data_IF_915274639359
#
_entry.id   IF_915274639359
#
_cell.length_a   1.000
_cell.length_b   1.000
_cell.length_c   1.000
_cell.angle_alpha   90.00
_cell.angle_beta   90.00
_cell.angle_gamma   90.00
#
_symmetry.space_group_name_H-M   'P 1'
#
loop_
_entity.id
_entity.type
_entity.pdbx_description
1 polymer ?
#
# COMPACT_ATOMS: atom_id res chain seq x y z
N UNK A 1 -1.32 46.27 -20.33
CA UNK A 1 -0.67 45.42 -20.80
C UNK A 1 0.02 44.17 -19.77
N UNK A 2 -0.87 43.68 -19.70
CA UNK A 2 -0.80 42.65 -18.33
C UNK A 2 0.30 40.97 -19.08
N UNK A 3 1.22 41.12 -18.02
CA UNK A 3 2.13 40.07 -18.45
C UNK A 3 1.56 38.60 -17.89
N UNK A 4 1.04 38.07 -19.21
CA UNK A 4 0.61 36.53 -18.60
C UNK A 4 1.67 35.86 -18.10
N UNK A 5 1.49 35.44 -16.92
CA UNK A 5 2.53 34.53 -16.34
C UNK A 5 2.10 33.02 -16.73
N UNK A 6 3.26 32.64 -17.86
CA UNK A 6 3.26 31.24 -17.70
C UNK A 6 3.34 30.16 -16.96
N UNK A 7 2.78 29.65 -16.43
CA UNK A 7 3.03 28.14 -15.43
C UNK A 7 3.85 27.18 -15.76
N UNK A 8 5.21 27.66 -15.50
CA UNK A 8 6.55 26.62 -15.14
C UNK A 8 6.31 26.44 -13.94
N UNK A 9 5.30 25.48 -13.63
CA UNK A 9 5.29 24.48 -12.49
C UNK A 9 6.82 23.41 -12.09
N UNK A 10 7.16 23.70 -11.42
CA UNK A 10 8.26 22.53 -11.87
C UNK A 10 7.74 20.88 -11.78
N UNK A 11 8.04 20.44 -12.53
CA UNK A 11 7.50 19.15 -12.76
C UNK A 11 7.70 17.94 -11.83
N UNK A 12 7.53 17.18 -11.06
CA UNK A 12 7.69 16.41 -9.72
C UNK A 12 8.74 15.53 -10.84
N UNK A 13 9.52 15.06 -9.73
CA UNK A 13 10.72 14.53 -10.10
C UNK A 13 10.26 13.21 -10.53
N UNK A 14 10.47 12.74 -11.85
CA UNK A 14 10.04 10.95 -11.77
C UNK A 14 10.85 10.29 -11.08
N UNK A 15 10.47 9.60 -10.37
CA UNK A 15 11.19 8.12 -9.63
C UNK A 15 12.28 7.62 -10.97
N UNK A 16 13.23 7.14 -10.01
CA UNK A 16 13.84 6.23 -10.79
C UNK A 16 13.72 4.55 -10.74
N UNK A 17 13.80 4.11 -12.00
CA UNK A 17 13.21 3.27 -12.36
C UNK A 17 13.73 1.55 -11.69
N UNK A 18 15.03 2.30 -10.74
CA UNK A 18 15.89 1.44 -10.04
C UNK A 18 14.90 1.43 -8.53
N UNK A 19 13.99 2.35 -7.69
CA UNK A 19 13.26 2.25 -6.67
C UNK A 19 12.97 1.48 -6.12
N UNK A 20 12.62 0.81 -4.94
CA UNK A 20 12.05 -0.07 -4.19
C UNK A 20 10.30 0.27 -4.30
N UNK A 21 9.87 -0.41 -4.76
CA UNK A 21 7.74 -0.49 -4.61
C UNK A 21 8.02 -1.17 -3.30
N UNK A 22 7.01 0.16 -2.33
CA UNK A 22 5.89 -0.36 -1.18
C UNK A 22 5.03 0.14 -1.32
N UNK A 23 3.97 -1.54 -0.87
CA UNK A 23 2.45 -0.81 -0.61
C UNK A 23 2.29 -0.19 0.60
N UNK A 24 1.46 1.13 0.39
CA UNK A 24 1.02 1.86 1.92
C UNK A 24 -0.32 1.90 2.05
N UNK A 25 -1.08 1.61 3.00
CA UNK A 25 -2.62 1.30 3.52
C UNK A 25 -3.10 3.15 2.99
N UNK A 26 -4.09 3.44 2.09
CA UNK A 26 -4.24 4.36 2.03
C UNK A 26 -4.85 5.25 3.15
N UNK A 27 -5.43 4.37 4.10
CA UNK A 27 -6.34 5.16 5.14
C UNK A 27 -5.24 4.70 6.69
N UNK A 28 -4.85 3.74 7.11
CA UNK A 28 -3.94 3.81 7.91
C UNK A 28 -2.23 4.11 8.40
N UNK A 29 -1.59 4.19 6.93
CA UNK A 29 -0.64 4.34 6.50
C UNK A 29 0.28 3.62 7.06
N UNK A 30 0.03 2.46 7.18
CA UNK A 30 0.63 1.21 7.05
C UNK A 30 1.43 0.31 5.69
N UNK A 31 2.43 -0.12 5.80
CA UNK A 31 3.21 -0.45 5.34
C UNK A 31 2.97 -2.04 4.86
N UNK A 32 3.19 -2.48 3.36
CA UNK A 32 3.00 -4.15 3.13
C UNK A 32 4.25 -4.93 3.42
N UNK A 33 4.67 -5.29 4.08
CA UNK A 33 6.08 -6.46 3.96
C UNK A 33 5.25 -7.88 3.98
N UNK A 34 6.54 -8.90 3.55
CA UNK A 34 6.15 -10.21 3.60
C UNK A 34 5.65 -10.45 5.32
N UNK A 35 5.77 -10.31 6.47
CA UNK A 35 4.96 -10.82 7.13
C UNK A 35 3.95 -9.45 7.23
N UNK A 36 3.22 -9.16 6.45
CA UNK A 36 1.64 -8.72 6.60
C UNK A 36 2.18 -7.06 6.98
N UNK A 37 1.11 -6.17 7.37
CA UNK A 37 1.15 -5.44 7.59
C UNK A 37 1.60 -4.13 8.85
N UNK A 38 2.19 -3.17 8.63
CA UNK A 38 3.07 -2.91 9.65
C UNK A 38 3.23 -1.20 9.83
N UNK A 39 3.16 -0.28 10.79
CA UNK A 39 3.90 1.13 11.09
C UNK A 39 5.37 0.97 10.21
N UNK A 40 5.84 2.00 9.24
CA UNK A 40 7.08 1.69 9.10
C UNK A 40 7.73 2.45 9.69
N UNK A 41 8.83 2.31 9.56
CA UNK A 41 10.19 2.83 10.70
C UNK A 41 10.72 4.19 9.81
N UNK A 42 11.20 5.05 10.59
CA UNK A 42 11.16 5.94 10.51
C UNK A 42 12.41 6.00 8.72
N UNK A 43 12.10 6.71 8.32
CA UNK A 43 13.42 6.74 7.28
C UNK A 43 13.05 5.64 5.54
N UNK A 44 11.94 4.55 6.73
CA UNK A 44 12.73 3.26 5.97
C UNK A 44 11.39 3.33 4.60
N UNK A 45 10.86 4.40 4.57
CA UNK A 45 9.98 4.87 2.85
C UNK A 45 10.73 5.27 2.00
N UNK A 46 12.06 5.99 2.34
CA UNK A 46 13.02 7.21 1.79
C UNK A 46 13.43 6.73 0.54
N UNK A 47 13.28 7.27 -0.68
CA UNK A 47 13.72 6.84 -2.04
C UNK A 47 12.87 5.76 -2.48
N UNK A 48 11.68 5.51 -2.08
CA UNK A 48 10.94 4.49 -2.24
C UNK A 48 9.74 5.13 -3.28
N UNK A 49 8.99 4.09 -4.43
CA UNK A 49 7.63 4.60 -4.91
C UNK A 49 6.43 4.09 -4.34
N UNK A 50 6.04 4.62 -3.66
CA UNK A 50 4.98 4.13 -2.59
C UNK A 50 3.62 4.01 -3.54
N UNK A 51 2.90 2.49 -3.50
CA UNK A 51 2.21 2.37 -4.01
C UNK A 51 0.92 2.14 -2.91
N UNK A 52 -0.87 2.45 -3.42
CA UNK A 52 -1.24 2.38 -2.44
C UNK A 52 -2.67 0.98 -2.30
N UNK A 53 -3.35 0.84 -1.47
CA UNK A 53 -3.90 -0.10 -1.32
C UNK A 53 -4.70 0.02 -0.03
N UNK A 54 -5.31 -0.96 0.74
CA UNK A 54 -6.37 -0.44 1.78
C UNK A 54 -6.12 -1.88 2.55
N UNK A 55 -5.81 -2.04 3.95
CA UNK A 55 -5.08 -2.72 4.89
C UNK A 55 -6.43 -3.47 5.19
N UNK A 56 -6.30 -5.03 5.69
CA UNK A 56 -7.58 -5.41 5.97
C UNK A 56 -8.05 -5.16 6.99
N UNK A 57 -7.69 -4.54 8.15
CA UNK A 57 -8.42 -3.99 9.21
C UNK A 57 -9.21 -2.55 8.78
N UNK A 58 -8.73 -1.88 7.90
CA UNK A 58 -9.11 -0.91 7.36
C UNK A 58 -10.42 -1.33 6.40
N UNK A 59 -10.15 -2.42 5.66
CA UNK A 59 -11.26 -2.82 4.61
C UNK A 59 -12.71 -3.34 5.54
N UNK A 60 -12.33 -3.78 6.67
CA UNK A 60 -13.33 -4.35 7.73
C UNK A 60 -13.82 -3.27 8.31
N UNK A 61 -13.56 -2.16 8.65
CA UNK A 61 -14.18 -0.95 9.30
C UNK A 61 -14.63 0.07 8.41
N UNK A 62 -14.04 0.47 7.12
CA UNK A 62 -14.82 1.37 5.97
C UNK A 62 -15.69 0.05 4.96
N UNK A 63 -15.36 -0.83 5.01
CA UNK A 63 -16.11 -1.50 4.15
C UNK A 63 -16.56 -3.24 4.47
N UNK A 64 -17.31 -3.19 5.61
CA UNK A 64 -17.17 -4.46 6.23
C UNK A 64 -17.97 -5.59 5.49
N UNK A 65 -19.31 -5.36 4.29
CA UNK A 65 -19.51 -6.07 3.46
C UNK A 65 -18.80 -6.77 2.86
N UNK A 66 -17.45 -6.34 2.34
CA UNK A 66 -16.99 -7.04 1.24
C UNK A 66 -15.91 -7.47 2.28
N UNK A 67 -15.50 -7.12 3.18
CA UNK A 67 -14.57 -8.15 4.52
C UNK A 67 -15.15 -9.23 4.70
N UNK A 68 -16.55 -9.42 5.36
CA UNK A 68 -17.48 -10.55 5.36
C UNK A 68 -17.52 -11.42 3.99
N UNK A 69 -17.45 -11.03 2.81
CA UNK A 69 -16.80 -12.09 1.79
C UNK A 69 -15.88 -12.36 1.50
N UNK A 70 -14.79 -12.00 2.09
CA UNK A 70 -13.08 -12.04 1.90
C UNK A 70 -13.23 -13.02 3.13
N UNK A 71 -13.42 -13.07 3.97
CA UNK A 71 -13.54 -13.82 5.22
C UNK A 71 -14.21 -15.45 5.17
N UNK A 72 -15.04 -15.07 4.06
CA UNK A 72 -15.72 -16.55 3.40
C UNK A 72 -15.00 -17.31 2.63
N UNK A 73 -14.75 -16.29 1.60
CA UNK A 73 -13.54 -16.93 0.88
C UNK A 73 -12.67 -17.54 0.97
N UNK A 74 -11.80 -17.02 1.92
CA UNK A 74 -10.59 -17.47 3.02
C UNK A 74 -11.07 -18.69 3.64
N UNK A 75 -12.30 -18.67 3.91
CA UNK A 75 -12.52 -19.89 4.59
C UNK A 75 -12.62 -21.22 4.14
N UNK A 76 -13.39 -20.80 2.85
CA UNK A 76 -13.47 -22.02 2.62
C UNK A 76 -12.52 -22.48 0.99
N UNK A 77 -11.22 -21.80 1.61
CA UNK A 77 -9.54 -22.09 1.05
C UNK A 77 -9.73 -21.62 -0.64
N UNK A 78 -10.73 -20.58 -0.65
CA UNK A 78 -10.75 -20.03 -2.44
C UNK A 78 -9.88 -18.39 -2.49
N UNK A 79 -9.77 -18.12 -1.70
CA UNK A 79 -8.73 -17.30 -1.12
C UNK A 79 -7.61 -17.04 -0.24
N UNK A 80 -6.37 -16.85 -0.51
CA UNK A 80 -4.92 -16.88 0.20
C UNK A 80 -5.58 -15.92 2.07
N UNK A 81 -5.21 -16.27 2.98
CA UNK A 81 -5.23 -15.15 4.32
C UNK A 81 -4.37 -14.38 4.07
N UNK A 82 -5.80 -12.93 3.89
CA UNK A 82 -5.25 -11.89 4.01
C UNK A 82 -4.28 -11.22 5.01
N UNK A 83 -4.81 -11.99 6.13
CA UNK A 83 -3.38 -11.42 7.31
C UNK A 83 -2.94 -12.50 7.31
N UNK A 84 -2.09 -13.17 6.46
CA UNK A 84 -1.02 -14.27 6.79
C UNK A 84 0.06 -13.78 6.36
N UNK A 85 1.32 -13.85 7.64
CA UNK A 85 2.42 -13.28 7.25
C UNK A 85 2.45 -14.55 6.27
N UNK A 86 3.28 -14.40 5.24
CA UNK A 86 4.09 -15.61 4.36
C UNK A 86 5.04 -15.72 5.43
N UNK A 87 5.89 -16.50 5.61
CA UNK A 87 6.60 -17.44 6.26
C UNK A 87 7.11 -17.11 5.07
N UNK A 88 8.50 -16.82 4.98
CA UNK A 88 9.85 -17.39 4.30
C UNK A 88 9.83 -18.47 3.49
N UNK A 89 9.54 -18.64 2.42
CA UNK A 89 9.58 -20.30 1.98
C UNK A 89 10.91 -19.93 1.62
N UNK A 90 11.90 -20.99 2.45
CA UNK A 90 13.11 -20.33 2.17
C UNK A 90 13.19 -22.65 1.42
N UNK A 91 14.30 -22.13 0.51
CA UNK A 91 14.27 -23.19 -0.55
C UNK A 91 14.86 -24.78 0.20
#
# INVERSE_FOLDING_TARGET
MTPSASDDAPTPPVPSPTAPWIVICAHCSQIRRPDGWRIPAFGECNGAVLTHDICPDCIRALYPQYASVADRLHRDGMLPNPYAHKKAQTP
#
